data_IF_499492570628
#
_entry.id   IF_499492570628
#
_cell.length_a   1.000
_cell.length_b   1.000
_cell.length_c   1.000
_cell.angle_alpha   90.00
_cell.angle_beta   90.00
_cell.angle_gamma   90.00
#
_symmetry.space_group_name_H-M   'P 1'
#
loop_
_entity.id
_entity.type
_entity.pdbx_description
1 polymer ?
#
# COMPACT_ATOMS: atom_id res chain seq x y z
N UNK A 1 1.77 -0.61 34.99
CA UNK A 1 1.60 0.95 34.17
C UNK A 1 2.11 1.10 32.82
N UNK A 2 1.03 1.40 32.11
CA UNK A 2 1.33 2.02 31.17
C UNK A 2 1.04 3.76 31.24
N UNK A 3 2.26 4.34 31.47
CA UNK A 3 2.20 5.82 31.31
C UNK A 3 1.31 6.37 29.92
N UNK A 4 0.53 6.57 30.77
CA UNK A 4 -0.37 7.47 29.51
C UNK A 4 0.38 9.24 29.02
N UNK A 5 1.66 8.41 28.32
CA UNK A 5 2.54 9.78 28.26
C UNK A 5 2.16 10.61 27.04
N UNK A 6 1.20 9.81 26.05
CA UNK A 6 0.66 10.84 24.85
C UNK A 6 -0.49 10.74 24.66
N UNK A 7 -1.28 11.14 24.05
CA UNK A 7 -2.72 11.13 24.24
C UNK A 7 -2.86 10.53 22.72
N UNK A 8 -2.51 8.93 22.88
CA UNK A 8 -2.83 8.36 21.58
C UNK A 8 -3.30 8.77 20.57
N UNK A 9 -2.50 9.28 19.79
CA UNK A 9 -3.35 8.90 17.75
C UNK A 9 -4.55 8.78 17.49
N UNK A 10 -5.10 9.54 18.32
CA UNK A 10 -6.34 9.69 17.36
C UNK A 10 -6.57 10.98 17.02
N UNK A 11 -5.82 12.18 16.91
CA UNK A 11 -5.55 13.37 16.38
C UNK A 11 -4.19 14.13 16.54
N UNK A 12 -3.85 14.76 15.57
CA UNK A 12 -2.88 15.87 16.09
C UNK A 12 -2.73 16.70 16.87
N UNK A 13 -4.46 16.94 17.22
CA UNK A 13 -4.70 17.83 18.60
C UNK A 13 -4.54 16.83 19.60
N UNK A 14 -3.93 16.99 20.70
CA UNK A 14 -3.11 16.66 21.91
C UNK A 14 -4.81 16.55 22.34
N UNK A 15 -5.75 17.46 22.34
CA UNK A 15 -6.86 17.52 22.97
C UNK A 15 -8.52 17.03 22.46
N UNK A 16 -7.95 15.67 21.52
CA UNK A 16 -9.34 14.72 21.25
C UNK A 16 -10.43 13.99 22.53
N UNK A 17 -11.16 14.71 22.55
CA UNK A 17 -11.68 13.96 23.28
C UNK A 17 -13.00 13.15 22.46
N UNK A 18 -12.92 11.90 23.06
CA UNK A 18 -13.65 10.51 22.48
C UNK A 18 -14.44 10.45 23.48
N UNK A 19 -15.99 10.56 22.54
CA UNK A 19 -16.84 10.48 23.07
C UNK A 19 -17.51 8.63 23.29
N UNK A 20 -16.87 8.16 22.33
CA UNK A 20 -16.49 6.63 22.48
C UNK A 20 -15.49 6.52 21.11
N UNK A 21 -15.05 5.06 21.56
CA UNK A 21 -13.82 4.19 20.88
C UNK A 21 -13.18 2.97 21.03
N UNK A 22 -12.62 2.52 20.50
CA UNK A 22 -12.58 1.11 20.58
C UNK A 22 -11.00 1.20 21.37
N UNK A 23 -10.70 0.36 22.50
CA UNK A 23 -9.50 0.21 23.10
C UNK A 23 -8.76 -1.10 22.70
N UNK A 24 -7.39 -1.18 22.59
CA UNK A 24 -6.42 -2.29 21.80
C UNK A 24 -5.12 -2.27 22.65
N UNK A 25 -4.86 -2.97 22.76
CA UNK A 25 -3.49 -3.35 23.02
C UNK A 25 -2.74 -3.66 22.17
N UNK A 26 -1.68 -2.82 21.92
CA UNK A 26 -0.50 -3.02 21.00
C UNK A 26 1.02 -3.36 21.76
N UNK A 27 1.50 -4.58 21.08
CA UNK A 27 2.99 -5.08 21.26
C UNK A 27 3.84 -4.39 20.15
N UNK A 28 5.06 -3.66 20.77
CA UNK A 28 5.47 -3.49 19.46
C UNK A 28 7.25 -4.36 20.29
N UNK A 29 7.32 -4.82 18.79
CA UNK A 29 8.26 -6.04 18.81
C UNK A 29 8.06 -7.36 18.80
N UNK A 30 9.09 -8.07 18.21
CA UNK A 30 9.17 -9.47 18.30
C UNK A 30 9.08 -10.24 19.28
N UNK A 31 8.37 -10.94 20.10
CA UNK A 31 8.35 -11.07 21.69
C UNK A 31 7.12 -11.90 21.92
N UNK A 32 6.66 -12.44 23.13
CA UNK A 32 5.59 -13.18 23.80
C UNK A 32 5.72 -12.18 25.10
N UNK A 33 4.23 -11.23 24.70
CA UNK A 33 3.71 -10.56 25.88
C UNK A 33 2.50 -11.26 26.35
N UNK A 34 2.62 -11.64 27.58
CA UNK A 34 1.66 -12.28 28.87
C UNK A 34 1.22 -10.87 29.42
N UNK A 35 -0.14 -11.19 29.17
CA UNK A 35 -1.11 -10.15 30.27
C UNK A 35 -1.39 -11.10 31.09
N UNK A 36 -1.15 -10.71 32.05
CA UNK A 36 -1.72 -11.41 33.62
C UNK A 36 -3.29 -10.75 33.98
N UNK A 37 -3.46 -9.63 33.79
CA UNK A 37 -4.22 -8.85 34.49
C UNK A 37 -4.74 -7.67 33.50
N UNK A 38 -5.84 -7.21 33.41
CA UNK A 38 -6.55 -6.28 32.24
C UNK A 38 -7.70 -5.64 32.68
N UNK A 39 -7.93 -4.68 33.57
CA UNK A 39 -9.01 -4.17 33.94
C UNK A 39 -9.60 -2.67 33.66
N UNK A 40 -10.74 -2.28 32.99
CA UNK A 40 -11.00 -1.38 32.54
C UNK A 40 -11.93 -0.60 33.14
N UNK A 41 -11.80 0.69 33.92
CA UNK A 41 -12.87 1.21 35.10
C UNK A 41 -13.30 2.65 34.20
N UNK A 42 -14.72 2.51 34.31
CA UNK A 42 -15.39 3.84 33.59
C UNK A 42 -15.13 4.58 34.94
N UNK A 43 -14.62 6.00 34.36
CA UNK A 43 -14.55 7.54 35.32
C UNK A 43 -16.10 8.20 35.02
N UNK A 44 -16.76 8.35 36.06
CA UNK A 44 -17.52 9.38 35.97
C UNK A 44 -17.36 10.84 35.94
N UNK A 45 -17.70 11.55 34.24
CA UNK A 45 -17.70 12.62 33.69
C UNK A 45 -16.72 13.99 35.03
N UNK A 46 -17.74 13.94 35.85
CA UNK A 46 -17.20 14.59 37.15
C UNK A 46 -15.75 14.57 37.66
N UNK A 47 -15.84 13.75 37.62
CA UNK A 47 -13.80 12.88 37.76
C UNK A 47 -13.00 13.11 36.85
N UNK A 48 -13.21 13.93 35.68
CA UNK A 48 -12.18 14.12 34.67
C UNK A 48 -12.31 15.48 34.86
N UNK A 49 -11.46 16.29 35.48
CA UNK A 49 -10.88 17.81 34.75
C UNK A 49 -10.70 18.25 33.70
N UNK A 50 -11.65 18.02 32.87
CA UNK A 50 -11.70 18.64 31.42
C UNK A 50 -11.81 20.10 31.47
N UNK A 51 -10.91 20.95 30.22
CA UNK A 51 -10.74 22.75 30.66
C UNK A 51 -12.01 22.46 29.39
N UNK A 52 -12.73 23.57 29.99
CA UNK A 52 -14.20 23.58 29.54
C UNK A 52 -14.45 23.93 28.17
N UNK A 53 -13.13 24.26 27.00
CA UNK A 53 -12.62 24.84 26.13
C UNK A 53 -11.48 24.33 25.66
N UNK A 54 -11.69 22.95 24.68
CA UNK A 54 -10.68 22.80 23.50
C UNK A 54 -11.51 22.69 22.07
N UNK A 55 -11.71 23.37 21.31
CA UNK A 55 -12.24 23.31 20.21
C UNK A 55 -11.58 22.57 19.38
N UNK A 56 -11.48 21.16 19.60
CA UNK A 56 -10.60 20.13 18.33
C UNK A 56 -11.37 20.78 17.10
N UNK A 57 -9.99 20.75 15.83
CA UNK A 57 -10.30 21.54 14.95
C UNK A 57 -10.28 19.89 14.55
N UNK A 58 -11.45 19.74 14.21
CA UNK A 58 -11.80 18.23 12.65
C UNK A 58 -10.80 18.25 11.86
N UNK A 59 -9.98 17.97 11.89
CA UNK A 59 -9.41 16.99 11.15
C UNK A 59 -10.32 15.77 10.09
N UNK A 60 -10.74 16.51 8.84
CA UNK A 60 -11.64 14.80 8.19
C UNK A 60 -11.25 13.92 7.80
N UNK A 61 -9.85 13.88 7.77
CA UNK A 61 -8.76 12.99 7.18
C UNK A 61 -8.65 11.89 8.58
N UNK A 62 -8.05 12.26 9.64
CA UNK A 62 -8.15 11.95 10.71
C UNK A 62 -9.73 10.72 10.91
N UNK A 63 -10.59 11.57 11.01
CA UNK A 63 -12.06 11.16 11.26
C UNK A 63 -12.16 9.94 10.08
N UNK A 64 -11.47 9.90 9.31
CA UNK A 64 -11.37 8.80 8.04
C UNK A 64 -10.65 7.98 8.42
N UNK A 65 -9.35 7.45 8.59
CA UNK A 65 -8.72 7.13 9.31
C UNK A 65 -9.03 5.90 10.52
N UNK A 66 -9.77 6.73 11.76
CA UNK A 66 -10.76 5.94 12.90
C UNK A 66 -12.18 5.36 12.52
N UNK A 67 -12.59 6.29 11.27
CA UNK A 67 -14.00 5.04 10.94
C UNK A 67 -13.50 3.75 10.39
N UNK A 68 -12.06 3.84 9.68
CA UNK A 68 -11.84 2.64 8.81
C UNK A 68 -11.69 1.88 10.01
N UNK A 69 -10.89 2.16 10.92
CA UNK A 69 -10.63 1.21 12.19
C UNK A 69 -11.80 0.49 13.59
N UNK A 70 -12.80 1.77 13.18
CA UNK A 70 -14.18 0.75 13.80
C UNK A 70 -14.97 0.30 13.11
N UNK A 71 -14.83 0.22 11.82
CA UNK A 71 -15.45 -0.86 10.19
C UNK A 71 -14.87 -2.07 10.28
N UNK A 72 -13.70 -1.86 11.18
CA UNK A 72 -13.24 -3.85 10.95
C UNK A 72 -12.01 -3.42 9.43
N UNK A 73 -11.74 -2.23 9.15
CA UNK A 73 -11.61 -2.02 7.75
C UNK A 73 -9.90 -2.39 7.96
N UNK A 74 -9.16 -3.22 6.95
CA UNK A 74 -7.81 -3.37 7.13
C UNK A 74 -7.04 -1.71 7.12
N UNK A 75 -6.17 -1.06 7.97
CA UNK A 75 -5.70 0.34 7.58
C UNK A 75 -4.42 0.07 7.41
N UNK A 76 -3.77 -0.50 6.35
CA UNK A 76 -2.09 -0.74 5.70
C UNK A 76 -2.34 0.19 4.70
N UNK A 77 -1.01 0.51 4.64
CA UNK A 77 -0.42 0.90 3.47
C UNK A 77 0.47 -0.02 2.94
N UNK A 78 0.00 -0.51 1.81
CA UNK A 78 0.68 -1.76 1.39
C UNK A 78 2.20 -1.58 1.09
N UNK A 79 2.75 -0.14 0.52
CA UNK A 79 3.55 0.08 -0.90
C UNK A 79 4.47 1.25 -0.42
N UNK A 80 5.14 0.94 1.06
CA UNK A 80 5.75 2.14 1.23
C UNK A 80 7.39 1.92 0.94
N UNK A 81 7.87 2.65 0.70
CA UNK A 81 9.76 2.56 0.75
C UNK A 81 10.30 3.59 1.89
N UNK A 82 11.63 3.38 2.02
CA UNK A 82 12.43 4.33 2.65
C UNK A 82 13.35 4.77 1.52
N UNK A 83 12.52 6.00 1.14
CA UNK A 83 13.30 6.69 -0.15
C UNK A 83 13.53 8.16 0.69
N UNK A 84 14.51 8.81 0.00
CA UNK A 84 14.13 10.45 0.06
C UNK A 84 14.51 11.29 1.30
N UNK A 85 15.21 10.23 2.53
CA UNK A 85 15.48 10.49 3.62
C UNK A 85 14.50 10.26 4.70
N UNK A 86 13.06 9.06 4.08
CA UNK A 86 12.26 8.42 4.82
C UNK A 86 12.75 6.79 5.62
N UNK A 87 13.11 7.33 6.96
CA UNK A 87 14.16 6.44 7.85
C UNK A 87 13.31 5.76 8.25
N UNK A 88 13.43 4.03 8.98
CA UNK A 88 12.28 3.46 9.73
C UNK A 88 12.16 3.99 11.18
N UNK A 89 12.74 4.71 11.49
CA UNK A 89 12.72 6.06 12.92
C UNK A 89 11.58 6.65 13.01
N UNK A 90 11.44 7.37 11.34
CA UNK A 90 10.83 8.08 10.89
C UNK A 90 9.38 7.78 10.41
N UNK A 91 9.12 6.36 9.66
CA UNK A 91 8.05 5.62 9.36
C UNK A 91 7.36 4.92 10.54
N UNK A 92 7.85 4.70 11.51
CA UNK A 92 7.62 4.12 13.14
C UNK A 92 6.90 5.15 13.96
N UNK A 93 7.35 6.75 13.59
CA UNK A 93 6.66 7.65 14.19
C UNK A 93 5.36 8.09 13.55
N UNK A 94 6.04 8.38 12.33
CA UNK A 94 4.66 8.46 11.39
C UNK A 94 3.52 7.55 11.52
N UNK A 95 3.86 6.16 11.41
CA UNK A 95 2.43 5.02 10.95
C UNK A 95 1.78 5.24 12.60
N UNK A 96 2.26 5.33 13.60
CA UNK A 96 1.89 5.84 15.26
C UNK A 96 0.97 6.93 15.28
N UNK A 97 1.75 8.03 14.32
CA UNK A 97 1.04 9.45 14.60
C UNK A 97 -0.36 9.48 13.68
N UNK A 98 -0.43 8.43 12.38
CA UNK A 98 -1.48 8.41 12.08
C UNK A 98 -2.68 7.30 11.99
N UNK A 99 -1.95 6.53 12.45
CA UNK A 99 -3.18 5.02 12.89
C UNK A 99 -3.09 4.66 11.47
N UNK A 100 -1.95 4.54 10.93
CA UNK A 100 -1.84 3.32 9.45
C UNK A 100 -0.66 3.02 9.28
N UNK A 101 -0.85 1.51 9.10
CA UNK A 101 -0.06 0.50 9.42
C UNK A 101 1.47 0.42 7.84
N UNK A 102 1.93 -0.14 8.19
CA UNK A 102 2.97 -0.24 6.46
C UNK A 102 3.41 -1.21 7.11
N UNK A 103 3.91 -1.57 5.17
CA UNK A 103 4.48 -2.59 4.82
C UNK A 103 5.54 -1.80 3.97
N UNK A 104 6.48 -2.04 4.85
CA UNK A 104 8.18 -1.21 4.19
C UNK A 104 8.49 -2.19 2.91
N UNK A 105 8.87 -1.75 1.69
CA UNK A 105 9.51 -2.46 0.16
C UNK A 105 10.61 -1.96 0.19
N UNK A 106 11.61 -2.86 -0.12
CA UNK A 106 13.06 -2.56 -0.69
C UNK A 106 12.63 -2.67 -2.29
N UNK A 107 12.96 -1.90 -3.17
CA UNK A 107 12.74 -2.43 -4.57
C UNK A 107 14.30 -3.41 -5.16
N UNK A 108 13.58 -4.44 -5.55
CA UNK A 108 14.33 -5.73 -5.99
C UNK A 108 14.27 -6.02 -7.57
N UNK A 109 15.45 -6.22 -8.12
CA UNK A 109 15.71 -6.26 -9.56
C UNK A 109 16.80 -5.39 -9.87
N UNK A 110 17.28 -5.76 -11.18
CA UNK A 110 18.71 -5.21 -11.58
C UNK A 110 18.74 -3.80 -11.87
N UNK A 111 19.48 -3.07 -11.14
CA UNK A 111 19.67 -1.62 -11.72
C UNK A 111 18.61 -1.15 -10.68
N UNK A 112 18.24 -1.53 -9.09
CA UNK A 112 17.38 -0.99 -8.32
C UNK A 112 18.46 -1.31 -6.85
N UNK A 113 17.57 -1.11 -5.71
CA UNK A 113 18.45 -0.87 -4.86
C UNK A 113 18.62 -2.14 -3.84
N UNK A 114 18.05 -3.11 -4.49
CA UNK A 114 18.62 -4.78 -3.79
C UNK A 114 18.39 -5.49 -5.13
N UNK A 115 19.95 -6.19 -5.19
CA UNK A 115 20.22 -7.21 -6.48
C UNK A 115 20.27 -8.41 -6.58
N UNK A 116 20.34 -8.94 -5.46
CA UNK A 116 20.71 -10.33 -5.03
C UNK A 116 20.00 -10.62 -3.55
N UNK A 117 20.05 -11.98 -3.21
CA UNK A 117 20.06 -12.33 -2.28
C UNK A 117 20.56 -12.00 -1.00
N UNK A 118 22.00 -11.45 -0.88
CA UNK A 118 22.08 -11.18 0.42
C UNK A 118 21.88 -9.72 0.81
N UNK A 119 21.29 -8.84 -0.34
CA UNK A 119 20.71 -7.77 -0.45
C UNK A 119 19.56 -7.71 0.04
N UNK A 120 18.70 -8.84 0.09
CA UNK A 120 17.47 -9.30 0.79
C UNK A 120 17.96 -9.65 2.61
N UNK A 121 18.48 -10.58 2.64
CA UNK A 121 18.96 -10.92 3.95
C UNK A 121 19.18 -9.67 4.56
N UNK A 122 20.62 -8.54 4.29
CA UNK A 122 20.64 -7.21 4.86
C UNK A 122 19.49 -6.29 5.29
N UNK A 123 18.44 -6.26 3.84
CA UNK A 123 17.06 -5.22 4.42
C UNK A 123 16.33 -6.10 5.74
N UNK A 124 15.97 -7.51 5.33
CA UNK A 124 15.59 -7.66 6.46
C UNK A 124 15.94 -8.24 8.00
N UNK A 125 17.43 -8.25 7.90
CA UNK A 125 17.95 -8.23 9.46
C UNK A 125 17.98 -6.60 9.85
N UNK A 126 18.43 -5.35 9.12
CA UNK A 126 17.75 -3.89 9.30
C UNK A 126 16.46 -3.85 10.00
N UNK A 127 15.28 -4.41 9.33
CA UNK A 127 14.43 -4.48 10.06
C UNK A 127 13.61 -4.96 10.83
N UNK A 128 14.67 -6.08 11.64
CA UNK A 128 14.01 -7.18 12.53
C UNK A 128 13.05 -6.56 13.67
N UNK A 129 13.68 -5.55 13.96
CA UNK A 129 13.38 -5.25 15.18
C UNK A 129 12.10 -4.13 14.83
N UNK A 130 11.44 -3.83 14.21
CA UNK A 130 10.25 -3.10 13.34
C UNK A 130 8.88 -3.34 13.41
N UNK A 131 7.93 -2.91 14.07
CA UNK A 131 6.63 -3.28 13.85
C UNK A 131 6.11 -2.82 12.55
N UNK A 132 7.09 -3.69 11.34
CA UNK A 132 6.36 -2.99 9.98
C UNK A 132 6.07 -5.12 9.54
N UNK A 133 5.24 -4.74 8.62
CA UNK A 133 4.88 -5.74 7.09
C UNK A 133 5.98 -5.62 6.40
N UNK A 134 6.76 -6.51 5.95
CA UNK A 134 7.81 -6.34 5.15
C UNK A 134 7.21 -7.28 3.99
N UNK A 135 7.39 -6.69 2.72
CA UNK A 135 7.10 -6.79 1.92
C UNK A 135 8.52 -6.57 0.51
N UNK A 136 8.72 -7.45 -0.43
CA UNK A 136 9.42 -6.91 -1.29
C UNK A 136 8.30 -6.79 -2.85
N UNK A 137 9.44 -5.28 -3.26
CA UNK A 137 8.82 -5.14 -4.59
C UNK A 137 9.81 -5.75 -5.54
N UNK A 138 8.81 -6.73 -6.83
CA UNK A 138 9.85 -7.26 -7.87
C UNK A 138 10.24 -6.75 -8.79
N UNK A 139 11.37 -5.84 -9.39
CA UNK A 139 11.01 -4.78 -10.20
C UNK A 139 12.17 -5.77 -11.32
N UNK A 140 11.21 -4.75 -12.59
CA UNK A 140 11.61 -5.53 -14.08
C UNK A 140 11.34 -7.22 -14.14
N UNK A 141 11.34 -7.61 -15.17
CA UNK A 141 11.19 -9.31 -15.36
C UNK A 141 11.69 -10.41 -15.12
N UNK A 142 13.13 -9.96 -14.85
CA UNK A 142 14.37 -10.95 -14.57
C UNK A 142 14.08 -10.85 -12.65
N UNK A 143 13.27 -9.99 -12.24
CA UNK A 143 13.37 -10.51 -10.69
C UNK A 143 13.30 -11.86 -10.42
N UNK A 144 12.49 -12.63 -11.30
CA UNK A 144 11.60 -13.65 -10.47
C UNK A 144 13.12 -15.08 -11.13
N UNK A 145 14.06 -14.70 -11.57
CA UNK A 145 15.28 -15.58 -11.83
C UNK A 145 16.31 -14.74 -10.85
N UNK A 146 16.44 -14.09 -10.15
CA UNK A 146 17.10 -13.15 -9.81
C UNK A 146 17.63 -13.21 -8.71
N UNK A 147 16.25 -13.59 -7.53
CA UNK A 147 16.55 -14.20 -6.65
C UNK A 147 15.77 -15.41 -6.14
N UNK A 148 16.28 -15.93 -5.34
CA UNK A 148 15.71 -17.81 -4.82
C UNK A 148 14.74 -17.67 -4.59
N UNK A 149 13.88 -18.31 -4.78
CA UNK A 149 12.45 -18.71 -4.06
C UNK A 149 12.79 -18.48 -1.90
N UNK A 150 13.85 -19.13 -2.12
CA UNK A 150 14.05 -19.20 -0.44
C UNK A 150 14.62 -17.74 -0.27
N UNK A 151 15.11 -17.08 -0.54
CA UNK A 151 15.09 -15.56 0.04
C UNK A 151 13.43 -14.56 -0.58
N UNK A 152 12.76 -14.76 -1.23
CA UNK A 152 11.56 -14.42 -1.89
C UNK A 152 10.42 -14.32 -0.87
N UNK A 153 10.70 -15.83 0.08
CA UNK A 153 9.60 -16.40 0.79
C UNK A 153 10.16 -15.89 1.81
N UNK A 154 11.40 -15.21 2.67
CA UNK A 154 11.45 -14.71 3.76
C UNK A 154 10.58 -13.19 4.31
N UNK A 155 9.73 -12.70 3.14
CA UNK A 155 8.65 -11.45 3.35
C UNK A 155 7.44 -11.79 3.14
N UNK A 156 6.46 -11.01 4.27
CA UNK A 156 4.88 -11.41 4.15
C UNK A 156 4.20 -11.47 2.76
N UNK A 157 4.62 -10.64 1.88
CA UNK A 157 4.30 -10.68 0.63
C UNK A 157 5.00 -10.21 -0.62
N UNK A 158 5.17 -10.47 -1.34
CA UNK A 158 5.77 -9.76 -2.61
C UNK A 158 4.43 -8.90 -3.52
N UNK A 159 5.23 -7.82 -4.18
CA UNK A 159 4.28 -7.29 -5.62
C UNK A 159 4.94 -6.46 -6.50
N UNK A 160 4.38 -6.61 -7.83
CA UNK A 160 5.09 -6.14 -8.99
C UNK A 160 3.85 -5.49 -9.66
N UNK A 161 4.89 -4.69 -10.87
CA UNK A 161 4.09 -3.91 -11.97
C UNK A 161 4.20 -4.24 -13.07
N UNK A 162 4.16 -3.44 -14.23
CA UNK A 162 4.22 -3.90 -15.44
C UNK A 162 5.05 -2.48 -15.77
N UNK A 163 5.83 -1.72 -15.26
CA UNK A 163 6.64 -0.28 -15.53
C UNK A 163 7.73 -0.35 -16.26
N UNK A 164 8.52 -1.74 -15.74
CA UNK A 164 9.71 -2.01 -16.49
C UNK A 164 9.60 -3.36 -17.41
N UNK A 165 10.06 -3.57 -18.91
CA UNK A 165 9.63 -4.50 -19.81
C UNK A 165 10.57 -4.17 -21.05
N UNK A 166 10.95 -5.05 -21.63
CA UNK A 166 11.42 -4.83 -23.10
C UNK A 166 10.50 -4.73 -24.05
N UNK A 167 10.42 -3.35 -24.79
CA UNK A 167 9.15 -3.30 -25.98
C UNK A 167 9.77 -3.85 -27.10
N UNK A 168 8.74 -3.34 -28.36
CA UNK A 168 8.70 -3.95 -29.33
C UNK A 168 9.81 -3.79 -30.59
N UNK A 169 11.14 -3.30 -29.95
CA UNK A 169 12.19 -2.95 -30.38
C UNK A 169 13.36 -3.38 -29.99
N UNK A 170 13.21 -4.01 -28.47
CA UNK A 170 13.79 -4.78 -27.96
C UNK A 170 15.24 -3.90 -26.93
N UNK A 171 14.44 -2.92 -26.68
CA UNK A 171 14.95 -1.79 -25.90
C UNK A 171 13.89 -2.02 -24.07
N UNK A 172 14.57 -2.19 -22.96
CA UNK A 172 14.28 -1.97 -22.12
C UNK A 172 13.26 -0.80 -21.79
N UNK A 173 12.40 -0.45 -21.23
CA UNK A 173 11.57 0.42 -21.11
C UNK A 173 11.03 0.83 -19.66
N UNK A 174 11.10 1.69 -19.15
CA UNK A 174 10.61 2.20 -18.20
C UNK A 174 9.46 3.23 -18.34
N UNK A 175 8.16 2.94 -17.94
CA UNK A 175 7.18 3.91 -18.40
C UNK A 175 7.03 5.41 -17.73
N UNK A 176 7.70 5.54 -16.86
CA UNK A 176 7.64 6.43 -15.65
C UNK A 176 8.57 7.46 -16.04
N UNK A 177 9.59 7.01 -17.45
CA UNK A 177 11.03 7.69 -18.00
C UNK A 177 10.85 7.79 -19.09
N UNK A 178 10.05 9.27 -19.35
CA UNK A 178 9.48 10.02 -20.76
C UNK A 178 10.57 9.92 -21.64
N UNK A 179 11.68 9.92 -21.74
CA UNK A 179 12.88 10.14 -22.91
C UNK A 179 13.24 8.08 -23.21
N UNK A 180 12.54 7.23 -22.56
CA UNK A 180 12.71 5.91 -22.48
C UNK A 180 11.59 5.80 -23.26
N UNK A 181 10.57 6.10 -22.76
CA UNK A 181 9.25 5.74 -23.69
C UNK A 181 9.38 6.83 -25.19
N UNK A 182 8.96 5.51 -26.66
CA UNK A 182 8.98 6.13 -27.84
C UNK A 182 7.97 5.71 -28.48
N UNK A 183 7.14 6.32 -28.83
CA UNK A 183 5.46 6.00 -29.48
C UNK A 183 5.70 6.01 -30.85
N UNK A 184 5.50 5.08 -32.16
CA UNK A 184 5.43 5.54 -33.29
C UNK A 184 3.53 5.58 -33.79
N UNK A 185 3.03 4.41 -32.92
CA UNK A 185 1.55 4.23 -33.15
C UNK A 185 1.01 4.06 -31.36
N UNK A 186 0.14 4.65 -31.01
CA UNK A 186 -0.57 4.86 -30.11
C UNK A 186 -0.98 3.41 -29.56
N UNK A 187 -2.20 2.77 -30.66
CA UNK A 187 -3.07 1.99 -30.38
C UNK A 187 -2.06 0.56 -30.50
N UNK A 188 -0.96 0.20 -30.82
CA UNK A 188 0.05 -0.54 -30.99
C UNK A 188 0.67 -0.54 -29.66
N UNK A 189 1.08 0.92 -29.03
CA UNK A 189 1.88 0.56 -28.05
C UNK A 189 0.73 0.39 -26.90
N UNK A 190 -0.16 0.93 -26.60
CA UNK A 190 -1.59 0.14 -25.82
C UNK A 190 -1.36 -1.40 -25.99
N UNK A 191 -1.94 -1.84 -26.83
CA UNK A 191 -1.70 -3.07 -27.03
C UNK A 191 -0.34 -3.88 -26.56
N UNK A 192 0.68 -3.59 -26.34
CA UNK A 192 1.88 -3.60 -25.52
C UNK A 192 1.69 -3.95 -24.30
N UNK A 193 1.46 -2.62 -23.87
CA UNK A 193 1.23 -2.43 -22.36
C UNK A 193 0.04 -3.52 -21.54
N UNK A 194 -1.02 -3.89 -22.53
CA UNK A 194 -2.00 -4.79 -21.68
C UNK A 194 -1.03 -5.96 -21.99
N UNK A 195 -0.52 -6.57 -22.99
CA UNK A 195 0.23 -7.75 -22.87
C UNK A 195 1.04 -7.95 -22.28
N UNK A 196 1.59 -7.15 -21.75
CA UNK A 196 3.15 -6.93 -20.86
C UNK A 196 1.79 -6.99 -19.62
N UNK A 197 1.25 -6.37 -19.35
CA UNK A 197 0.39 -6.29 -17.71
C UNK A 197 -0.28 -7.62 -17.70
N UNK A 198 -0.48 -8.34 -18.40
CA UNK A 198 -1.13 -9.96 -18.63
C UNK A 198 -0.21 -11.21 -18.51
N UNK A 199 0.78 -10.50 -19.18
CA UNK A 199 2.43 -11.41 -18.80
C UNK A 199 2.82 -11.15 -17.71
N UNK A 200 2.72 -10.14 -16.71
CA UNK A 200 3.06 -10.02 -15.38
C UNK A 200 2.69 -10.58 -14.09
N UNK A 201 1.27 -10.82 -14.88
CA UNK A 201 0.16 -11.54 -13.75
C UNK A 201 0.65 -12.73 -13.61
N UNK A 202 1.61 -13.61 -14.59
CA UNK A 202 2.18 -15.16 -13.99
C UNK A 202 3.09 -14.96 -13.30
N UNK A 203 3.96 -13.92 -13.08
CA UNK A 203 4.93 -13.95 -11.99
C UNK A 203 4.36 -14.13 -10.64
N UNK A 204 5.33 -14.59 -9.60
CA UNK A 204 5.04 -15.23 -8.34
C UNK A 204 4.88 -14.01 -7.36
N UNK A 205 4.59 -12.95 -7.93
CA UNK A 205 3.69 -11.84 -6.54
C UNK A 205 2.32 -12.03 -6.28
N UNK A 206 2.23 -11.33 -5.62
CA UNK A 206 0.93 -11.68 -4.52
C UNK A 206 -0.20 -10.24 -5.17
N UNK A 207 0.20 -9.01 -5.38
CA UNK A 207 0.04 -7.70 -5.74
C UNK A 207 -0.03 -7.45 -6.68
N UNK A 208 -0.67 -6.78 -7.29
CA UNK A 208 -0.33 -6.12 -8.89
C UNK A 208 -0.66 -4.49 -8.67
N UNK A 209 1.08 -3.46 -8.27
CA UNK A 209 0.80 -2.65 -8.31
C UNK A 209 1.03 -1.55 -9.45
N UNK A 210 0.67 -0.26 -9.27
CA UNK A 210 0.85 0.23 -10.41
C UNK A 210 -0.07 0.49 -11.63
N UNK A 211 -1.15 -0.21 -11.21
CA UNK A 211 -1.86 -0.91 -12.03
C UNK A 211 -2.60 -0.17 -13.48
N UNK A 212 -3.05 -0.15 -14.08
CA UNK A 212 -3.31 0.47 -15.62
C UNK A 212 -2.73 1.78 -15.18
N UNK A 213 -1.40 1.92 -15.00
CA UNK A 213 -0.85 3.17 -15.18
C UNK A 213 -0.37 3.76 -16.79
N UNK A 214 -0.17 4.79 -17.41
CA UNK A 214 0.21 5.21 -18.72
C UNK A 214 1.18 5.97 -18.83
N UNK A 215 2.12 6.16 -20.18
CA UNK A 215 3.15 7.02 -19.88
C UNK A 215 2.84 8.56 -20.29
N UNK A 216 3.58 9.49 -19.46
CA UNK A 216 3.14 10.76 -19.72
C UNK A 216 2.43 11.42 -21.29
N UNK A 217 3.35 10.55 -22.42
CA UNK A 217 2.49 11.11 -23.49
C UNK A 217 1.20 10.73 -23.90
N UNK A 218 0.59 9.77 -23.04
CA UNK A 218 -0.76 9.13 -23.68
C UNK A 218 -2.07 9.41 -21.84
N UNK A 219 -1.38 9.54 -21.21
CA UNK A 219 -2.03 9.76 -19.46
C UNK A 219 -3.07 11.39 -19.91
N UNK A 220 -3.36 11.90 -20.53
CA UNK A 220 -4.10 13.21 -20.40
C UNK A 220 -5.21 12.48 -21.53
N UNK A 221 -5.36 11.10 -21.87
CA UNK A 221 -6.13 10.51 -22.96
C UNK A 221 -6.50 8.99 -22.42
N UNK A 222 -6.50 9.09 -21.05
CA UNK A 222 -6.33 8.02 -20.01
C UNK A 222 -7.72 6.76 -20.25
N UNK A 223 -8.97 7.50 -20.39
CA UNK A 223 -10.21 6.62 -20.51
C UNK A 223 -9.98 6.13 -22.30
N UNK A 224 -9.84 6.88 -23.07
CA UNK A 224 -9.46 6.51 -24.51
C UNK A 224 -8.56 5.05 -24.61
N UNK A 225 -7.77 5.25 -24.09
CA UNK A 225 -6.69 4.36 -23.90
C UNK A 225 -7.23 2.92 -22.99
N UNK A 226 -7.63 3.03 -21.92
CA UNK A 226 -8.50 1.99 -21.54
C UNK A 226 -9.91 1.34 -21.62
N UNK A 227 -9.73 1.16 -22.98
CA UNK A 227 -11.40 0.97 -23.28
C UNK A 227 -11.72 -0.37 -21.93
N UNK A 228 -12.82 -0.35 -21.97
CA UNK A 228 -13.99 -1.75 -21.36
C UNK A 228 -13.31 -2.69 -22.13
N UNK A 229 -12.89 -3.40 -23.34
CA UNK A 229 -12.26 -4.71 -23.91
C UNK A 229 -10.71 -4.61 -22.79
N UNK A 230 -9.54 -3.93 -22.79
CA UNK A 230 -8.59 -3.96 -22.41
C UNK A 230 -9.00 -4.05 -21.06
N UNK A 231 -9.68 -3.18 -20.18
CA UNK A 231 -9.80 -3.23 -18.96
C UNK A 231 -10.18 -4.96 -18.49
N UNK A 232 -11.30 -5.33 -19.01
CA UNK A 232 -11.48 -6.53 -19.26
C UNK A 232 -10.72 -7.44 -19.52
N UNK A 233 -10.26 -7.34 -20.08
CA UNK A 233 -8.68 -8.54 -20.33
C UNK A 233 -7.91 -8.44 -19.64
N UNK A 234 -7.13 -7.13 -19.00
CA UNK A 234 -6.42 -7.20 -17.98
C UNK A 234 -7.39 -7.46 -16.69
N UNK A 235 -8.45 -7.52 -15.76
CA UNK A 235 -9.21 -8.09 -15.13
C UNK A 235 -9.57 -9.05 -15.25
N UNK A 236 -9.44 -10.03 -16.03
CA UNK A 236 -9.36 -11.60 -16.29
C UNK A 236 -8.27 -11.99 -15.83
N UNK A 237 -7.16 -11.89 -16.36
CA UNK A 237 -5.51 -11.62 -16.26
C UNK A 237 -5.34 -12.11 -14.78
N UNK A 238 -6.15 -10.75 -13.91
CA UNK A 238 -5.90 -10.43 -12.19
C UNK A 238 -6.56 -11.72 -11.87
N UNK A 239 -7.82 -12.22 -12.17
CA UNK A 239 -8.51 -13.48 -11.45
C UNK A 239 -7.82 -14.85 -11.87
N UNK A 240 -7.64 -15.05 -12.52
CA UNK A 240 -7.09 -16.08 -13.34
C UNK A 240 -5.62 -16.33 -13.06
N UNK A 241 -4.95 -15.50 -12.15
CA UNK A 241 -3.78 -15.38 -11.47
C UNK A 241 -4.25 -15.24 -10.28
N UNK A 242 -5.17 -15.07 -9.52
CA UNK A 242 -5.46 -15.13 -8.11
C UNK A 242 -4.99 -13.58 -7.72
N UNK A 243 -4.43 -12.15 -8.31
CA UNK A 243 -3.51 -11.29 -8.07
C UNK A 243 -4.98 -10.21 -7.43
N UNK A 244 -4.22 -9.50 -6.26
CA UNK A 244 -4.53 -8.51 -5.77
C UNK A 244 -4.64 -7.26 -6.50
N UNK A 245 -5.19 -6.18 -6.38
CA UNK A 245 -5.16 -5.08 -7.58
C UNK A 245 -5.19 -3.83 -6.08
N UNK A 246 -4.14 -3.21 -6.44
CA UNK A 246 -3.67 -1.85 -5.66
C UNK A 246 -4.42 -0.60 -6.27
N UNK A 247 -4.77 0.03 -5.28
CA UNK A 247 -5.78 1.29 -5.04
C UNK A 247 -4.24 2.51 -5.20
N UNK A 248 -3.49 3.04 -5.89
CA UNK A 248 -2.04 4.08 -5.52
C UNK A 248 -2.56 5.04 -5.62
N UNK A 249 -1.88 5.81 -4.94
CA UNK A 249 -2.17 7.25 -4.37
C UNK A 249 -1.13 8.14 -5.22
N UNK A 250 0.32 7.52 -5.20
CA UNK A 250 0.77 8.41 -6.40
C UNK A 250 0.55 8.80 -7.72
N UNK A 251 -0.27 8.12 -8.47
CA UNK A 251 -0.93 8.15 -9.58
C UNK A 251 -2.05 8.37 -9.56
N UNK A 252 -2.71 8.51 -8.55
CA UNK A 252 -4.76 8.45 -8.63
C UNK A 252 -5.19 7.05 -9.28
N UNK A 253 -4.63 5.91 -9.61
CA UNK A 253 -5.04 4.77 -10.47
C UNK A 253 -5.52 3.35 -9.44
N UNK A 254 -5.74 2.48 -10.38
CA UNK A 254 -7.03 2.45 -11.10
C UNK A 254 -8.49 3.83 -11.46
N UNK A 255 -8.83 3.97 -11.93
CA UNK A 255 -9.78 5.11 -12.13
C UNK A 255 -11.30 4.36 -11.29
N UNK A 256 -11.94 5.37 -10.81
CA UNK A 256 -13.04 4.42 -10.09
C UNK A 256 -14.35 3.84 -10.93
N UNK A 257 -14.37 3.90 -12.49
CA UNK A 257 -14.43 2.97 -12.82
C UNK A 257 -14.11 2.03 -13.03
N UNK A 258 -12.77 1.68 -13.50
CA UNK A 258 -12.00 -0.05 -13.23
C UNK A 258 -11.99 -0.58 -11.97
N UNK A 259 -12.50 0.24 -10.87
CA UNK A 259 -12.01 -0.20 -9.42
C UNK A 259 -13.41 -0.72 -9.33
N UNK A 260 -14.98 -0.43 -10.10
CA UNK A 260 -16.04 -0.94 -9.97
C UNK A 260 -16.31 -2.05 -10.36
N UNK A 261 -15.43 -1.79 -11.86
CA UNK A 261 -16.08 -3.13 -12.55
C UNK A 261 -14.73 -4.64 -12.12
N UNK A 262 -13.83 -4.62 -11.40
CA UNK A 262 -12.86 -5.28 -11.00
C UNK A 262 -13.65 -5.64 -9.56
N UNK A 263 -14.12 -5.03 -9.17
CA UNK A 263 -14.88 -5.16 -7.29
C UNK A 263 -15.70 -6.62 -7.62
N UNK A 264 -16.75 -5.92 -9.07
CA UNK A 264 -18.34 -6.77 -9.22
C UNK A 264 -17.66 -7.98 -10.06
N UNK A 265 -16.03 -8.01 -10.26
CA UNK A 265 -15.44 -9.44 -10.83
C UNK A 265 -14.91 -9.99 -9.30
N UNK A 266 -15.08 -9.56 -8.48
CA UNK A 266 -14.05 -10.26 -7.10
C UNK A 266 -12.91 -9.94 -6.67
N UNK A 267 -12.36 -9.19 -7.76
CA UNK A 267 -11.15 -8.81 -7.26
C UNK A 267 -10.93 -8.43 -5.98
N UNK A 268 -9.48 -8.98 -5.18
CA UNK A 268 -9.31 -7.79 -3.91
C UNK A 268 -8.52 -6.81 -3.82
N UNK A 269 -8.45 -5.78 -3.46
CA UNK A 269 -7.37 -4.84 -3.52
C UNK A 269 -6.54 -4.61 -2.45
N UNK A 270 -5.90 -3.97 -2.21
CA UNK A 270 -4.54 -3.16 -1.09
C UNK A 270 -4.46 -1.48 -1.44
N UNK A 271 -4.15 -0.74 -0.73
CA UNK A 271 -3.99 0.95 -0.61
C UNK A 271 -2.63 0.68 -0.77
N UNK A 272 -1.89 1.74 -1.58
CA UNK A 272 -0.49 1.84 -1.65
C UNK A 272 -0.40 3.37 -2.06
N UNK A 273 0.41 3.79 -1.24
CA UNK A 273 1.16 5.14 -1.10
C UNK A 273 1.82 5.40 -2.16
N UNK A 274 2.87 4.36 -2.21
CA UNK A 274 3.82 4.46 -3.53
C UNK A 274 4.75 5.87 -3.44
N UNK A 275 5.53 5.80 -2.25
CA UNK A 275 5.77 7.53 -1.85
C UNK A 275 7.63 7.48 -2.79
N UNK A 276 7.48 8.33 -3.08
CA UNK A 276 8.93 9.07 -3.67
C UNK A 276 9.91 10.11 -2.34
N UNK A 277 8.78 10.34 -1.37
CA UNK A 277 10.00 11.07 -0.62
C UNK A 277 9.48 10.73 0.79
N UNK A 278 10.07 11.50 2.42
CA UNK A 278 9.75 11.05 3.20
C UNK A 278 7.81 11.22 3.50
N UNK A 279 7.30 12.04 2.77
CA UNK A 279 5.77 12.34 2.90
C UNK A 279 4.98 11.10 2.45
N UNK A 280 4.52 10.21 3.00
CA UNK A 280 3.75 8.82 2.60
C UNK A 280 2.46 9.19 2.03
N UNK A 281 1.88 10.46 2.93
CA UNK A 281 0.27 10.71 2.51
C UNK A 281 -0.45 10.22 3.77
N UNK A 282 -2.04 9.82 3.20
CA UNK A 282 -3.18 9.13 4.41
C UNK A 282 -3.72 8.80 3.77
N UNK A 283 -3.45 7.92 2.90
CA UNK A 283 -4.68 6.83 1.82
C UNK A 283 -5.53 7.76 1.01
N UNK A 284 -5.51 9.44 0.98
CA UNK A 284 -6.39 9.91 0.33
C UNK A 284 -7.58 9.35 -0.48
N UNK A 285 -6.52 9.07 -1.49
CA UNK A 285 -7.33 9.03 -2.69
C UNK A 285 -7.96 7.46 -2.33
N UNK A 286 -6.87 6.50 -2.20
CA UNK A 286 -7.72 5.33 -1.61
C UNK A 286 -9.03 5.01 -0.71
N UNK A 287 -9.33 5.60 0.09
CA UNK A 287 -10.23 6.45 1.12
C UNK A 287 -11.51 7.07 0.26
N UNK A 288 -11.38 7.63 -0.53
CA UNK A 288 -12.16 8.50 -1.54
C UNK A 288 -12.78 7.11 -2.84
N UNK A 289 -11.98 6.23 -3.21
CA UNK A 289 -12.41 4.77 -3.68
C UNK A 289 -13.04 4.08 -2.96
N UNK A 290 -12.76 4.18 -1.65
CA UNK A 290 -13.23 2.93 -0.62
C UNK A 290 -14.42 3.24 -0.87
N UNK A 291 -15.23 5.01 -0.24
CA UNK A 291 -16.32 5.33 -0.30
C UNK A 291 -17.26 5.11 -1.56
N UNK A 292 -16.80 5.89 -2.68
CA UNK A 292 -17.20 6.15 -3.90
C UNK A 292 -17.51 4.37 -4.79
N UNK A 293 -16.93 3.57 -4.37
CA UNK A 293 -17.20 1.91 -4.80
C UNK A 293 -17.63 1.28 -3.95
N UNK A 294 -17.94 1.42 -2.58
CA UNK A 294 -18.13 1.06 -1.76
C UNK A 294 -17.80 -0.61 -1.45
N UNK A 295 -16.35 -0.42 -0.89
CA UNK A 295 -15.63 -1.07 -0.71
C UNK A 295 -15.45 -1.37 1.07
N UNK A 296 -15.16 -2.77 0.84
CA UNK A 296 -15.49 -3.29 2.23
C UNK A 296 -14.67 -3.96 2.78
N UNK A 297 -14.30 -4.48 4.02
CA UNK A 297 -13.42 -5.33 4.64
C UNK A 297 -13.09 -6.58 4.11
N UNK A 298 -14.42 -7.02 3.48
CA UNK A 298 -13.83 -8.08 3.15
C UNK A 298 -13.29 -7.98 1.05
N UNK A 299 -13.60 -6.88 0.78
CA UNK A 299 -13.07 -6.73 -0.48
C UNK A 299 -11.65 -6.64 -0.74
N UNK A 300 -11.06 -6.64 0.52
CA UNK A 300 -9.29 -5.93 0.87
C UNK A 300 -8.71 -7.38 1.18
N UNK A 301 -7.60 -7.39 0.67
CA UNK A 301 -6.00 -8.39 0.92
C UNK A 301 -6.02 -8.16 2.20
N UNK A 302 -5.68 -9.54 2.94
CA UNK A 302 -5.29 -9.37 4.22
C UNK A 302 -3.54 -10.17 4.36
N UNK A 303 -2.39 -9.63 3.71
CA UNK A 303 -1.39 -10.62 4.19
C UNK A 303 -1.55 -11.38 4.96
N UNK A 304 -0.73 -12.70 4.99
CA UNK A 304 -0.15 -13.46 5.81
C UNK A 304 1.02 -12.96 6.96
N UNK A 305 0.63 -12.67 7.91
CA UNK A 305 1.75 -11.80 8.86
C UNK A 305 2.33 -13.10 9.54
N UNK A 306 3.96 -13.07 9.03
CA UNK A 306 4.97 -13.79 9.40
C UNK A 306 5.33 -13.91 10.83
N UNK A 307 4.70 -14.93 11.93
CA UNK A 307 5.27 -14.39 13.38
C UNK A 307 6.81 -14.82 13.54
#
# INVERSE_FOLDING_TARGET
>A
YIEPAQPWRISPNENAVLSEGTFSLVSEGKGNIEFKEISIETLDRKDINIPAQIAVAKNEQDDDILRLHQEDFPVLDYHVHLKGGFTKEAAARQSRRTGINYAIAPNCGIGFTVTDDKGIYAFLDSMRTQPFILAMQGEGREWVTTFSEKARNEFDFIFTDALTFTDMKGRRVRLWINDEVIIDDEQKYMDMIVDKTCQVMKEPANIFVNPFFLPEQMSDRYDMFWTDERVEKVIDAIIENGKVLEINELYHIPSKAIIAKAKKAGVKFSFGSNNISPEVGRLEYSIQMKKECGLTSQDMYKPPVKL
#
